data_IF_272975529612
#
_entry.id   IF_272975529612
#
_cell.length_a   1.000
_cell.length_b   1.000
_cell.length_c   1.000
_cell.angle_alpha   90.00
_cell.angle_beta   90.00
_cell.angle_gamma   90.00
#
_symmetry.space_group_name_H-M   'P 1'
#
loop_
_entity.id
_entity.type
_entity.pdbx_description
1 polymer ?
#
# COMPACT_ATOMS: atom_id res chain seq x y z
N UNK A 1 20.26 -3.21 -10.90
CA UNK A 1 20.24 -2.30 -9.67
C UNK A 1 19.47 -1.34 -10.27
N UNK A 2 19.15 -0.83 -11.62
CA UNK A 2 18.02 0.25 -12.28
C UNK A 2 17.44 0.05 -11.54
N UNK A 3 16.20 -1.47 -11.90
CA UNK A 3 15.53 -1.64 -10.93
C UNK A 3 15.01 -1.62 -9.48
N UNK A 4 16.35 -1.88 -8.49
CA UNK A 4 16.25 -0.75 -7.25
C UNK A 4 15.94 -0.01 -7.23
N UNK A 5 16.30 0.74 -7.88
CA UNK A 5 16.16 2.32 -7.87
C UNK A 5 15.37 2.76 -8.06
N UNK A 6 14.90 2.33 -9.39
CA UNK A 6 13.21 2.35 -9.56
C UNK A 6 12.05 2.43 -8.10
N UNK A 7 12.25 0.85 -7.83
CA UNK A 7 11.42 0.40 -6.94
C UNK A 7 11.79 2.07 -5.47
N UNK A 8 12.66 2.23 -5.67
CA UNK A 8 12.60 3.08 -4.30
C UNK A 8 12.04 4.66 -4.23
N UNK A 9 12.18 5.02 -5.84
CA UNK A 9 11.45 5.95 -6.26
C UNK A 9 10.12 5.79 -5.91
N UNK A 10 9.38 4.54 -6.83
CA UNK A 10 7.91 4.41 -6.51
C UNK A 10 7.22 4.45 -5.14
N UNK A 11 7.98 4.28 -4.45
CA UNK A 11 7.86 4.49 -2.87
C UNK A 11 7.75 5.31 -2.44
N UNK A 12 8.35 6.49 -2.46
CA UNK A 12 8.30 7.85 -2.22
C UNK A 12 7.49 8.67 -2.94
N UNK A 13 7.42 8.31 -4.46
CA UNK A 13 6.22 8.96 -4.94
C UNK A 13 5.08 8.80 -4.63
N UNK A 14 4.27 7.74 -4.41
CA UNK A 14 3.19 7.06 -3.90
C UNK A 14 2.90 7.51 -2.40
N UNK A 15 3.60 7.26 -1.62
CA UNK A 15 3.58 7.94 -0.52
C UNK A 15 3.38 9.90 -0.42
N UNK A 16 4.05 10.46 -1.19
CA UNK A 16 4.04 12.02 -1.31
C UNK A 16 2.54 11.79 -1.85
N UNK A 17 2.12 11.44 -3.00
CA UNK A 17 0.77 11.67 -3.46
C UNK A 17 0.02 11.54 -2.56
N UNK A 18 -0.06 10.24 -2.09
CA UNK A 18 -1.41 9.94 -0.86
C UNK A 18 -1.51 10.78 0.46
N UNK A 19 -0.31 11.72 0.71
CA UNK A 19 -0.10 12.58 1.95
C UNK A 19 -1.24 13.88 1.40
N UNK A 20 -1.11 14.02 0.16
CA UNK A 20 -1.42 15.56 -0.67
C UNK A 20 -3.05 15.02 -0.73
N UNK A 21 -3.39 13.84 -1.52
CA UNK A 21 -5.04 14.03 -1.42
C UNK A 21 -5.45 13.80 -0.62
N UNK A 22 -4.99 13.52 0.56
CA UNK A 22 -5.62 13.08 1.88
C UNK A 22 -5.68 14.16 3.21
N UNK A 23 -4.90 15.26 2.45
CA UNK A 23 -5.16 16.79 3.46
C UNK A 23 -6.37 17.60 2.74
N UNK A 24 -6.97 17.23 1.47
CA UNK A 24 -7.58 18.08 1.42
C UNK A 24 -9.22 17.68 1.72
N UNK A 25 -9.44 16.76 2.71
CA UNK A 25 -10.49 16.00 3.00
C UNK A 25 -10.83 16.80 4.00
N UNK A 26 -12.22 17.35 4.07
CA UNK A 26 -13.25 17.50 5.54
C UNK A 26 -13.35 16.47 6.46
N UNK A 27 -13.41 16.61 7.56
CA UNK A 27 -13.44 15.96 8.78
C UNK A 27 -14.57 14.89 8.49
N UNK A 28 -15.86 15.94 7.94
CA UNK A 28 -16.72 14.77 7.77
C UNK A 28 -17.00 13.87 6.62
N UNK A 29 -16.46 14.32 5.84
CA UNK A 29 -16.18 13.55 4.46
C UNK A 29 -15.21 12.23 4.77
N UNK A 30 -14.34 12.65 5.19
CA UNK A 30 -13.18 11.55 5.90
C UNK A 30 -14.41 10.40 6.94
N UNK A 31 -14.91 11.10 7.80
CA UNK A 31 -15.71 10.17 8.48
C UNK A 31 -16.59 9.30 7.93
N UNK A 32 -17.11 9.85 6.90
CA UNK A 32 -18.09 8.90 5.62
C UNK A 32 -17.82 8.10 4.93
N UNK A 33 -16.54 8.49 4.88
CA UNK A 33 -15.57 7.37 3.47
C UNK A 33 -14.90 6.08 4.48
N UNK A 34 -14.61 6.38 5.63
CA UNK A 34 -14.19 5.28 6.67
C UNK A 34 -14.95 4.13 7.27
N UNK A 35 -16.23 5.21 7.18
CA UNK A 35 -17.62 4.24 7.35
C UNK A 35 -18.02 3.59 6.57
N UNK A 36 -17.51 3.70 5.15
CA UNK A 36 -17.84 2.24 4.04
C UNK A 36 -17.10 1.29 4.06
N UNK A 37 -15.73 1.08 5.04
CA UNK A 37 -14.83 0.54 4.74
C UNK A 37 -15.28 -1.13 5.54
N UNK A 38 -15.44 -2.01 5.34
CA UNK A 38 -15.52 -3.23 5.77
C UNK A 38 -14.46 -4.11 6.29
N UNK A 39 -14.95 -4.87 7.49
CA UNK A 39 -13.45 -6.19 7.87
C UNK A 39 -12.78 -6.79 6.57
N UNK A 40 -13.64 -7.07 5.42
CA UNK A 40 -13.08 -7.80 4.49
C UNK A 40 -11.93 -6.40 3.48
N UNK A 41 -12.65 -5.63 3.68
CA UNK A 41 -11.17 -4.65 3.35
C UNK A 41 -10.22 -3.93 4.34
N UNK A 42 -10.53 -4.63 5.23
CA UNK A 42 -9.44 -4.48 6.55
C UNK A 42 -8.61 -5.42 6.63
N UNK A 43 -8.84 -6.57 5.65
CA UNK A 43 -8.38 -7.88 5.51
C UNK A 43 -7.44 -7.46 4.10
N UNK A 44 -8.24 -6.77 3.14
CA UNK A 44 -7.22 -6.01 1.73
C UNK A 44 -6.20 -5.60 2.35
N UNK A 45 -6.42 -4.85 3.02
CA UNK A 45 -5.47 -3.70 3.54
C UNK A 45 -4.62 -4.34 4.09
N UNK A 46 -4.48 -4.85 5.14
CA UNK A 46 -3.04 -5.75 5.37
C UNK A 46 -2.75 -7.05 4.75
N UNK A 47 -3.52 -7.19 3.75
CA UNK A 47 -2.62 -7.84 2.53
C UNK A 47 -1.55 -7.48 2.07
N UNK A 48 -2.30 -6.03 1.57
CA UNK A 48 -1.48 -4.99 0.79
C UNK A 48 -0.32 -4.54 1.56
N UNK A 49 -0.08 -3.88 2.80
CA UNK A 49 0.94 -3.95 3.43
C UNK A 49 1.62 -4.71 3.97
N UNK A 50 1.28 -6.06 3.63
CA UNK A 50 2.01 -7.31 3.82
C UNK A 50 2.96 -7.85 2.68
N UNK A 51 2.51 -7.25 1.58
CA UNK A 51 2.89 -7.81 0.33
C UNK A 51 4.08 -6.55 -0.06
N UNK A 52 3.69 -5.44 0.35
CA UNK A 52 4.44 -3.98 0.57
C UNK A 52 5.66 -4.26 1.50
N UNK A 53 5.51 -5.16 2.39
CA UNK A 53 6.45 -5.39 3.62
C UNK A 53 7.54 -6.32 3.11
N UNK A 54 6.88 -7.39 2.11
CA UNK A 54 7.59 -8.18 2.31
C UNK A 54 8.31 -7.66 0.82
N UNK A 55 8.10 -7.41 -0.11
CA UNK A 55 8.71 -6.37 -1.39
C UNK A 55 9.79 -5.79 -0.97
N UNK A 56 9.93 -5.11 0.21
CA UNK A 56 10.36 -4.02 0.45
C UNK A 56 12.34 -5.08 1.46
N UNK A 57 11.91 -5.80 1.97
CA UNK A 57 12.52 -7.12 2.61
C UNK A 57 13.45 -7.58 1.59
N UNK A 58 12.48 -7.98 0.34
CA UNK A 58 13.48 -8.21 -0.61
C UNK A 58 14.30 -7.69 -1.58
N UNK A 59 14.14 -6.04 -1.19
CA UNK A 59 14.93 -5.03 -2.08
C UNK A 59 16.50 -4.85 -0.88
N UNK A 60 15.97 -5.29 0.46
CA UNK A 60 16.83 -4.69 1.38
C UNK A 60 18.33 -5.67 1.53
N UNK A 61 18.12 -7.18 0.68
CA UNK A 61 19.06 -7.68 0.36
C UNK A 61 20.11 -7.53 -0.61
N UNK A 62 19.66 -6.60 -1.65
CA UNK A 62 19.96 -6.30 -2.73
C UNK A 62 21.69 -4.98 -1.99
N UNK A 63 22.16 -5.13 -3.15
CA UNK A 63 23.30 -4.53 -2.85
C UNK A 63 22.92 -2.57 -2.97
N UNK A 64 22.49 -1.90 -2.33
CA UNK A 64 21.83 -0.60 -2.19
C UNK A 64 22.50 0.19 -1.61
N UNK A 65 22.86 1.73 -2.21
CA UNK A 65 23.54 2.53 -1.64
C UNK A 65 23.22 2.80 -0.03
N UNK A 66 23.90 3.57 0.76
CA UNK A 66 23.29 3.67 2.26
C UNK A 66 21.60 4.26 2.55
N UNK A 67 21.83 5.62 1.63
CA UNK A 67 20.69 6.82 1.40
C UNK A 67 19.37 5.65 0.82
N UNK A 68 19.81 4.86 0.18
CA UNK A 68 18.43 3.89 -0.85
C UNK A 68 17.81 2.54 0.52
N UNK A 69 19.01 2.45 1.62
CA UNK A 69 18.40 1.72 2.07
C UNK A 69 17.96 2.01 3.58
N UNK A 70 18.39 3.65 3.50
CA UNK A 70 17.98 4.25 5.20
C UNK A 70 16.29 4.78 4.28
N UNK A 71 16.15 4.72 3.09
CA UNK A 71 14.70 5.29 3.09
C UNK A 71 13.87 3.71 3.21
N UNK A 72 14.02 3.06 2.62
CA UNK A 72 13.64 1.26 2.18
C UNK A 72 13.34 1.25 3.77
N UNK A 73 14.29 1.55 5.00
CA UNK A 73 14.16 0.56 5.64
C UNK A 73 12.84 1.32 7.23
N UNK A 74 13.17 2.94 6.17
CA UNK A 74 12.11 3.92 7.33
C UNK A 74 10.68 3.42 6.77
N UNK A 75 10.43 3.09 5.08
CA UNK A 75 9.28 3.13 4.80
C UNK A 75 8.52 1.37 5.34
N UNK A 76 9.74 0.75 5.26
CA UNK A 76 9.15 -0.37 5.63
C UNK A 76 8.71 -0.14 7.49
N UNK A 77 9.38 0.21 8.39
CA UNK A 77 8.71 0.87 10.01
C UNK A 77 7.61 1.72 9.85
N UNK A 78 6.90 2.02 8.86
CA UNK A 78 6.02 2.73 9.24
C UNK A 78 4.97 2.05 8.72
N UNK A 79 5.02 1.13 7.36
CA UNK A 79 4.35 0.13 7.25
C UNK A 79 3.69 -0.59 8.20
N UNK A 80 4.83 -1.52 8.80
CA UNK A 80 5.19 -2.47 9.42
C UNK A 80 3.97 -1.78 11.09
N UNK A 81 4.29 -0.54 11.06
CA UNK A 81 3.69 -0.24 12.50
C UNK A 81 2.16 0.09 12.08
N UNK A 82 1.68 0.49 10.81
CA UNK A 82 0.61 0.67 10.56
C UNK A 82 -0.43 -0.57 10.87
N UNK A 83 0.42 -1.88 9.98
CA UNK A 83 -0.24 -3.07 9.97
C UNK A 83 -0.23 -4.03 10.85
N UNK A 84 0.77 -3.17 12.06
CA UNK A 84 0.15 -4.10 13.67
C UNK A 84 -0.37 -3.41 14.11
N UNK A 85 -0.90 -2.10 14.00
CA UNK A 85 -2.56 -1.35 14.51
C UNK A 85 -3.76 -1.91 14.32
N UNK A 86 -3.68 -2.56 12.65
CA UNK A 86 -4.61 -3.39 11.95
C UNK A 86 -4.98 -4.75 12.96
N UNK A 87 -3.67 -5.84 12.50
CA UNK A 87 -3.67 -6.13 13.57
C UNK A 87 -4.29 -6.66 14.93
N UNK A 88 -3.52 -5.65 15.68
CA UNK A 88 -4.23 -5.65 17.07
C UNK A 88 -5.40 -5.30 17.12
N UNK A 89 -6.19 -3.92 16.56
CA UNK A 89 -6.97 -3.41 16.56
C UNK A 89 -8.46 -3.99 16.03
N UNK A 90 -8.00 -4.13 14.27
CA UNK A 90 -8.78 -4.38 13.58
C UNK A 90 -9.85 -3.43 12.91
N UNK A 91 -9.30 -2.01 12.76
CA UNK A 91 -10.54 -1.14 13.08
C UNK A 91 -9.85 0.22 12.45
N UNK A 92 -10.48 0.57 11.24
CA UNK A 92 -9.61 1.69 10.77
C UNK A 92 -9.99 3.08 11.36
N UNK A 93 -10.76 3.17 12.37
CA UNK A 93 -10.41 4.29 13.14
C UNK A 93 -9.73 4.32 14.28
N UNK A 94 -9.02 3.18 14.68
CA UNK A 94 -7.86 2.93 14.80
C UNK A 94 -6.72 4.03 14.17
N UNK A 95 -6.52 4.26 13.30
CA UNK A 95 -5.70 4.76 12.65
C UNK A 95 -5.82 6.73 12.69
N UNK A 96 -4.23 6.75 12.57
CA UNK A 96 -4.44 8.32 11.96
C UNK A 96 -4.18 8.74 11.01
N UNK A 97 -4.65 10.15 10.62
CA UNK A 97 -4.36 10.71 9.63
C UNK A 97 -3.04 10.46 8.71
N UNK A 98 -1.85 9.90 9.30
CA UNK A 98 -1.01 10.02 8.97
C UNK A 98 -0.68 8.49 8.90
N UNK A 99 -1.16 7.51 9.29
CA UNK A 99 -1.77 6.25 9.05
C UNK A 99 -2.61 5.77 7.89
N UNK A 100 -3.74 6.39 7.60
CA UNK A 100 -4.34 6.16 6.55
C UNK A 100 -3.41 7.05 4.96
N UNK A 101 -2.61 7.72 5.29
CA UNK A 101 -1.20 7.75 4.54
C UNK A 101 -0.92 6.80 3.71
N UNK A 102 -0.43 6.35 4.61
CA UNK A 102 0.73 5.03 4.56
C UNK A 102 -0.34 3.63 3.93
N UNK A 103 -1.73 3.68 4.36
CA UNK A 103 -2.63 2.61 3.74
C UNK A 103 -2.86 2.92 2.46
N UNK A 104 -3.18 4.24 2.10
CA UNK A 104 -3.14 4.74 0.23
C UNK A 104 -1.75 4.41 -0.49
N UNK A 105 -0.86 4.51 0.17
CA UNK A 105 0.15 4.22 -0.19
C UNK A 105 0.93 2.91 -0.78
N UNK A 106 0.50 1.89 0.65
CA UNK A 106 0.62 0.85 0.28
C UNK A 106 -0.42 0.04 -0.82
N UNK A 107 -1.30 0.59 -0.79
CA UNK A 107 -2.66 0.02 -1.97
C UNK A 107 -2.30 0.49 -3.44
N UNK A 108 -1.89 1.84 -3.63
CA UNK A 108 -0.63 1.87 -4.76
C UNK A 108 0.49 1.37 -4.58
N UNK A 109 0.91 0.69 -3.98
CA UNK A 109 2.28 -0.47 -3.91
C UNK A 109 1.59 -1.48 -4.70
N UNK A 110 0.59 -2.11 -4.00
CA UNK A 110 0.23 -3.53 -4.18
C UNK A 110 -0.49 -3.55 -5.63
N UNK A 111 -1.32 -2.39 -5.97
CA UNK A 111 -1.76 -1.98 -7.67
C UNK A 111 -0.70 -2.30 -8.48
N UNK A 112 0.51 -1.29 -8.16
CA UNK A 112 1.38 -1.31 -9.18
C UNK A 112 2.53 -3.02 -9.48
N UNK A 113 2.58 -3.87 -8.14
CA UNK A 113 2.73 -5.17 -8.07
C UNK A 113 2.12 -5.93 -8.93
N UNK A 114 0.73 -5.94 -8.45
CA UNK A 114 -0.30 -7.02 -9.38
C UNK A 114 -0.12 -6.35 -11.03
N UNK A 115 -0.31 -4.77 -11.44
CA UNK A 115 -0.19 -5.13 -12.95
C UNK A 115 1.07 -5.61 -13.43
N UNK A 116 2.35 -5.66 -12.70
CA UNK A 116 3.70 -6.28 -13.12
C UNK A 116 3.37 -7.91 -13.04
N UNK A 117 2.56 -8.40 -12.04
CA UNK A 117 2.07 -9.88 -12.35
C UNK A 117 1.19 -10.49 -13.63
N UNK A 118 0.36 -9.48 -13.55
CA UNK A 118 -0.78 -9.61 -15.21
C UNK A 118 -0.11 -9.41 -16.52
N UNK A 119 1.51 -9.09 -16.39
CA UNK A 119 2.19 -8.82 -17.56
C UNK A 119 2.49 -9.76 -17.82
N UNK A 120 2.84 -11.20 -16.69
CA UNK A 120 3.73 -11.98 -17.14
C UNK A 120 2.64 -12.82 -18.32
N UNK A 121 3.65 -14.13 -18.99
CA UNK A 121 2.76 -14.81 -20.05
C UNK A 121 2.66 -15.99 -19.28
N UNK A 122 3.02 -16.45 -18.07
CA UNK A 122 2.66 -18.06 -18.01
C UNK A 122 1.43 -18.11 -16.62
N UNK A 123 0.85 -17.12 -16.30
CA UNK A 123 -0.02 -17.18 -15.23
C UNK A 123 -1.18 -17.72 -16.32
N UNK A 124 -2.22 -18.75 -15.55
CA UNK A 124 -3.15 -19.54 -15.97
C UNK A 124 -4.68 -18.15 -15.93
N UNK A 125 -5.74 -18.64 -16.64
CA UNK A 125 -6.81 -17.48 -16.25
C UNK A 125 -7.37 -17.28 -15.26
N UNK A 126 -7.13 -18.52 -14.27
CA UNK A 126 -7.80 -18.67 -12.79
C UNK A 126 -6.71 -17.19 -11.65
N UNK A 127 -5.27 -17.51 -12.03
CA UNK A 127 -4.54 -16.65 -11.38
C UNK A 127 -4.93 -15.32 -11.95
N UNK A 128 -4.90 -15.20 -13.20
CA UNK A 128 -5.21 -13.70 -13.16
C UNK A 128 -6.28 -12.74 -13.20
N UNK A 129 -7.54 -13.61 -12.99
CA UNK A 129 -9.28 -13.21 -12.07
C UNK A 129 -8.19 -13.15 -10.88
N UNK A 130 -7.87 -14.02 -10.21
CA UNK A 130 -7.58 -13.57 -8.93
C UNK A 130 -6.79 -12.66 -8.43
N UNK A 131 -5.79 -12.10 -9.23
CA UNK A 131 -4.96 -10.92 -9.54
C UNK A 131 -5.42 -9.71 -9.85
N UNK A 132 -6.66 -10.12 -10.74
CA UNK A 132 -7.30 -8.21 -10.86
C UNK A 132 -8.80 -8.06 -10.24
N UNK A 133 -9.05 -9.10 -9.34
CA UNK A 133 -10.44 -8.82 -7.96
C UNK A 133 -9.48 -8.31 -6.86
N UNK A 134 -8.02 -8.60 -6.73
CA UNK A 134 -7.72 -8.09 -5.87
C UNK A 134 -6.75 -6.44 -6.31
N UNK A 135 -6.06 -6.08 -7.48
CA UNK A 135 -6.21 -5.04 -7.80
C UNK A 135 -7.48 -4.03 -7.91
N UNK A 136 -8.52 -4.81 -8.37
CA UNK A 136 -9.61 -3.80 -8.28
C UNK A 136 -10.19 -3.71 -6.98
N UNK A 137 -10.01 -4.52 -5.77
CA UNK A 137 -10.24 -3.81 -4.77
C UNK A 137 -9.66 -3.06 -3.99
N UNK A 138 -8.49 -3.42 -4.58
CA UNK A 138 -6.91 -2.01 -3.94
C UNK A 138 -7.27 -0.49 -4.63
N UNK A 139 -7.80 -0.81 -5.98
CA UNK A 139 -8.27 0.77 -6.59
C UNK A 139 -8.88 1.31 -5.79
N UNK A 140 -10.88 0.53 -5.73
CA UNK A 140 -11.87 1.08 -4.77
C UNK A 140 -11.24 2.06 -3.48
N UNK A 141 -10.52 1.09 -2.72
CA UNK A 141 -10.10 1.35 -1.28
C UNK A 141 -9.13 3.09 -1.42
N UNK A 142 -8.35 2.94 -2.89
CA UNK A 142 -7.45 4.09 -2.90
C UNK A 142 -8.45 5.13 -3.59
N UNK A 143 -9.70 4.91 -4.04
CA UNK A 143 -10.26 5.77 -4.37
C UNK A 143 -11.40 6.67 -3.20
N UNK A 144 -11.52 5.43 -2.54
CA UNK A 144 -12.44 5.77 -1.05
C UNK A 144 -11.78 6.51 -0.28
N UNK A 145 -10.59 6.53 -0.05
CA UNK A 145 -9.23 6.56 1.17
C UNK A 145 -8.94 8.66 0.53
N UNK A 146 -8.57 8.38 -0.43
CA UNK A 146 -8.17 9.80 -1.20
C UNK A 146 -9.03 10.53 -2.05
N UNK A 147 -10.81 10.57 -2.26
CA UNK A 147 -11.11 11.33 -2.68
C UNK A 147 -12.14 11.72 -1.64
#
# INVERSE_FOLDING_TARGET
>A
MEEVGIVVKHWRASAEKSSTDLTTWSPLERMKSLASVTDNDIETIKMALNDSISDMNSELKNELSPEQKNTLTNYKEKYSRVFDKLKTNGSIYALTETDLDIVAGGLNDAIELLEENLREDDLSEEESEEIFGYKNDCQRLVDLLAN
#
